data_IF_281023628930
#
_entry.id   IF_281023628930
#
_cell.length_a   1.000
_cell.length_b   1.000
_cell.length_c   1.000
_cell.angle_alpha   90.00
_cell.angle_beta   90.00
_cell.angle_gamma   90.00
#
_symmetry.space_group_name_H-M   'P 1'
#
loop_
_entity.id
_entity.type
_entity.pdbx_description
1 polymer ?
#
# COMPACT_ATOMS: atom_id res chain seq x y z
N UNK A 1 13.96 -46.69 -22.70
CA UNK A 1 14.60 -45.90 -23.41
C UNK A 1 13.62 -44.71 -24.36
N UNK A 2 12.76 -44.57 -24.47
CA UNK A 2 12.70 -43.30 -25.70
C UNK A 2 12.07 -42.39 -25.28
N UNK A 3 11.69 -42.02 -24.15
CA UNK A 3 10.83 -40.81 -23.71
C UNK A 3 11.91 -39.87 -22.70
N UNK A 4 13.07 -40.49 -22.41
CA UNK A 4 14.04 -39.18 -21.98
C UNK A 4 14.79 -38.67 -23.41
N UNK A 5 14.48 -39.42 -24.50
CA UNK A 5 15.63 -38.09 -25.54
C UNK A 5 14.15 -37.06 -25.98
N UNK A 6 12.88 -36.83 -26.00
CA UNK A 6 12.07 -35.92 -26.72
C UNK A 6 12.06 -34.84 -25.27
N UNK A 7 12.46 -34.72 -23.86
CA UNK A 7 12.64 -33.94 -22.88
C UNK A 7 13.81 -33.10 -23.29
N UNK A 8 14.97 -33.63 -23.31
CA UNK A 8 15.99 -33.08 -24.10
C UNK A 8 16.14 -31.98 -25.10
N UNK A 9 15.22 -32.54 -26.10
CA UNK A 9 15.03 -31.92 -27.54
C UNK A 9 14.19 -30.55 -27.53
N UNK A 10 13.29 -30.80 -26.73
CA UNK A 10 12.13 -29.70 -26.35
C UNK A 10 12.63 -28.48 -25.19
N UNK A 11 13.92 -28.95 -24.42
CA UNK A 11 14.63 -27.92 -23.88
C UNK A 11 15.36 -27.30 -24.28
N UNK A 12 16.31 -28.03 -25.34
CA UNK A 12 17.25 -26.95 -26.47
C UNK A 12 16.87 -26.79 -27.54
N UNK A 13 15.39 -26.29 -27.95
CA UNK A 13 14.63 -25.38 -28.31
C UNK A 13 14.08 -24.41 -28.11
N UNK A 14 13.83 -24.22 -27.01
CA UNK A 14 13.43 -23.58 -26.02
C UNK A 14 14.28 -22.40 -25.77
N UNK A 15 15.78 -22.79 -25.33
CA UNK A 15 16.91 -22.43 -25.39
C UNK A 15 17.25 -21.63 -26.86
N UNK A 16 17.64 -21.83 -27.57
CA UNK A 16 17.94 -21.44 -28.82
C UNK A 16 16.99 -20.42 -29.19
N UNK A 17 15.39 -20.46 -28.98
CA UNK A 17 14.74 -19.14 -29.28
C UNK A 17 14.56 -18.19 -28.33
N UNK A 18 15.43 -18.47 -26.83
CA UNK A 18 15.37 -17.15 -26.42
C UNK A 18 16.51 -16.29 -26.22
N UNK A 19 17.77 -16.98 -27.34
CA UNK A 19 19.01 -16.62 -27.58
C UNK A 19 18.29 -15.73 -29.32
N UNK A 20 17.58 -15.84 -29.61
CA UNK A 20 16.73 -15.55 -31.06
C UNK A 20 16.10 -14.44 -30.64
N UNK A 21 15.47 -13.85 -29.79
CA UNK A 21 14.54 -12.71 -29.08
C UNK A 21 15.85 -11.48 -28.37
N UNK A 22 16.74 -11.88 -29.22
CA UNK A 22 18.03 -10.88 -28.04
C UNK A 22 18.41 -9.44 -28.71
N UNK A 23 17.90 -9.17 -29.86
CA UNK A 23 18.51 -8.43 -31.16
C UNK A 23 17.41 -7.86 -31.86
N UNK A 24 16.53 -6.67 -30.91
CA UNK A 24 15.68 -6.29 -32.00
C UNK A 24 16.07 -4.78 -30.96
N UNK A 25 16.59 -3.76 -31.29
CA UNK A 25 16.38 -2.46 -30.99
C UNK A 25 14.57 -2.14 -31.03
N UNK A 26 14.27 -2.22 -29.79
CA UNK A 26 12.61 -0.73 -30.26
C UNK A 26 12.88 -0.09 -29.20
N UNK A 27 13.08 1.37 -30.16
CA UNK A 27 13.28 2.45 -29.31
C UNK A 27 11.57 2.70 -29.25
N UNK A 28 10.83 3.05 -28.01
CA UNK A 28 9.67 3.42 -27.99
C UNK A 28 9.86 5.08 -27.04
N UNK A 29 9.26 5.79 -27.82
CA UNK A 29 8.60 7.36 -27.37
C UNK A 29 7.70 7.54 -26.35
N UNK A 30 8.23 8.25 -25.58
CA UNK A 30 7.14 8.56 -24.67
C UNK A 30 5.60 8.64 -24.65
N UNK A 31 4.53 7.95 -24.49
CA UNK A 31 3.56 8.04 -24.45
C UNK A 31 2.87 8.08 -22.65
N UNK A 32 2.15 9.16 -22.72
CA UNK A 32 1.52 9.98 -21.39
C UNK A 32 0.51 8.93 -20.96
N UNK A 33 1.09 8.66 -19.60
CA UNK A 33 -0.25 8.20 -18.90
C UNK A 33 -1.36 8.31 -18.86
N UNK A 34 -2.66 7.44 -19.57
CA UNK A 34 -3.93 8.17 -19.39
C UNK A 34 -4.51 7.70 -18.44
N UNK A 35 -4.90 8.89 -17.54
CA UNK A 35 -5.90 8.57 -16.51
C UNK A 35 -7.23 7.85 -16.14
N UNK A 36 -7.80 7.24 -15.55
CA UNK A 36 -9.39 6.63 -15.75
C UNK A 36 -10.36 7.74 -15.59
N UNK A 37 -10.69 7.62 -17.30
CA UNK A 37 -11.90 8.15 -17.30
C UNK A 37 -13.49 7.41 -16.61
N UNK A 38 -14.26 8.39 -15.64
CA UNK A 38 -15.18 7.57 -15.45
C UNK A 38 -16.00 8.13 -16.74
N UNK A 39 -16.55 7.15 -17.18
CA UNK A 39 -17.58 6.94 -18.46
C UNK A 39 -18.82 6.89 -17.51
N UNK A 40 -19.56 8.60 -17.34
CA UNK A 40 -20.89 8.78 -16.64
C UNK A 40 -21.96 9.22 -18.34
N UNK A 41 -22.54 8.60 -18.66
CA UNK A 41 -23.56 8.06 -19.82
C UNK A 41 -23.61 10.30 -20.13
N UNK A 42 -23.20 10.16 -21.70
CA UNK A 42 -24.29 11.18 -22.09
C UNK A 42 -25.39 11.82 -22.75
N UNK A 43 -25.98 12.61 -21.59
CA UNK A 43 -27.45 13.32 -21.77
C UNK A 43 -27.38 13.87 -22.72
N UNK A 44 -27.37 14.10 -23.73
CA UNK A 44 -27.55 14.37 -25.31
C UNK A 44 -28.58 15.42 -25.33
N UNK A 45 -28.65 16.76 -24.81
CA UNK A 45 -29.77 17.89 -24.90
C UNK A 45 -29.90 18.25 -26.27
N UNK A 46 -30.70 17.66 -27.35
CA UNK A 46 -31.29 18.52 -28.75
C UNK A 46 -30.51 19.69 -28.97
N UNK A 47 -30.12 19.94 -30.09
CA UNK A 47 -29.72 21.15 -30.72
C UNK A 47 -31.28 21.84 -31.19
N UNK A 48 -31.76 22.80 -30.78
CA UNK A 48 -32.60 23.50 -31.59
C UNK A 48 -31.73 25.15 -32.35
N UNK A 49 -31.92 24.92 -33.33
CA UNK A 49 -30.90 26.19 -34.41
C UNK A 49 -31.24 27.47 -34.23
N UNK A 50 -30.37 28.57 -33.34
CA UNK A 50 -30.41 29.72 -33.44
C UNK A 50 -29.19 30.35 -33.92
N UNK A 51 -28.61 31.04 -34.85
CA UNK A 51 -27.48 31.12 -35.69
C UNK A 51 -26.79 32.65 -34.40
N UNK A 52 -26.67 32.76 -33.46
CA UNK A 52 -26.04 33.85 -32.37
C UNK A 52 -24.78 33.64 -32.38
N UNK A 53 -23.82 34.75 -33.10
CA UNK A 53 -22.35 34.74 -33.13
C UNK A 53 -22.19 35.30 -31.79
N UNK A 54 -22.21 34.29 -30.69
CA UNK A 54 -21.53 35.06 -29.45
C UNK A 54 -20.12 34.84 -29.50
N UNK A 55 -19.13 35.70 -29.48
CA UNK A 55 -17.81 36.31 -29.67
C UNK A 55 -17.56 35.82 -28.43
N UNK A 56 -17.07 34.33 -28.36
CA UNK A 56 -16.48 33.25 -27.38
C UNK A 56 -14.88 33.75 -26.83
N UNK A 57 -15.53 34.94 -25.70
CA UNK A 57 -14.41 35.65 -24.60
C UNK A 57 -13.64 34.57 -24.06
N UNK A 58 -12.63 34.13 -24.27
CA UNK A 58 -11.75 33.13 -23.55
C UNK A 58 -11.67 33.40 -22.46
N UNK A 59 -11.62 32.79 -21.87
CA UNK A 59 -11.46 32.59 -20.08
C UNK A 59 -9.60 32.87 -20.01
N UNK A 60 -9.38 33.90 -19.25
CA UNK A 60 -7.81 33.97 -19.08
C UNK A 60 -7.52 33.36 -17.60
N UNK A 61 -8.58 33.40 -16.85
CA UNK A 61 -8.36 33.43 -15.34
C UNK A 61 -7.33 31.87 -14.83
N UNK A 62 -6.78 32.66 -13.84
CA UNK A 62 -5.54 31.70 -13.70
C UNK A 62 -6.28 31.07 -12.36
N UNK A 63 -6.63 29.10 -12.49
CA UNK A 63 -7.27 28.66 -11.39
C UNK A 63 -6.28 27.39 -10.31
N UNK A 64 -5.20 28.77 -9.82
CA UNK A 64 -4.46 28.15 -8.91
C UNK A 64 -5.31 27.47 -8.16
N UNK A 65 -5.70 27.62 -7.05
CA UNK A 65 -6.41 27.13 -5.50
C UNK A 65 -7.18 26.24 -5.92
N UNK A 66 -7.83 26.38 -6.90
CA UNK A 66 -8.84 25.40 -7.56
C UNK A 66 -8.03 24.11 -8.04
N UNK A 67 -7.28 23.83 -8.92
CA UNK A 67 -6.24 23.46 -8.97
C UNK A 67 -5.56 22.58 -8.16
N UNK A 68 -4.91 23.01 -7.24
CA UNK A 68 -4.41 22.75 -5.75
C UNK A 68 -5.16 21.74 -5.16
N UNK A 69 -6.48 22.38 -4.93
CA UNK A 69 -7.54 21.24 -4.00
C UNK A 69 -8.14 19.93 -4.99
N UNK A 70 -8.22 20.04 -6.27
CA UNK A 70 -8.24 19.10 -6.99
C UNK A 70 -6.91 18.42 -6.93
N UNK A 71 -5.92 18.04 -6.90
CA UNK A 71 -4.95 17.52 -6.69
C UNK A 71 -4.84 17.04 -5.35
N UNK A 72 -5.07 17.54 -4.21
CA UNK A 72 -5.24 17.25 -2.73
C UNK A 72 -6.24 15.97 -2.89
N UNK A 73 -7.13 16.17 -2.85
CA UNK A 73 -8.48 15.58 -2.97
C UNK A 73 -8.84 14.62 -4.30
N UNK A 74 -8.13 14.81 -4.86
CA UNK A 74 -7.59 13.56 -6.36
C UNK A 74 -8.69 13.58 -7.70
N UNK A 75 -9.90 14.71 -7.00
CA UNK A 75 -10.95 15.33 -8.04
C UNK A 75 -10.56 14.85 -9.39
N UNK A 76 -11.36 14.32 -10.23
CA UNK A 76 -10.84 14.35 -11.64
C UNK A 76 -10.89 15.77 -12.21
N UNK A 77 -10.96 15.71 -13.60
CA UNK A 77 -10.67 17.30 -14.10
C UNK A 77 -12.28 17.64 -14.45
N UNK A 78 -12.74 16.69 -14.77
CA UNK A 78 -14.51 16.88 -14.91
C UNK A 78 -15.24 17.24 -13.88
N UNK A 79 -15.00 16.28 -12.97
CA UNK A 79 -15.57 16.45 -11.85
C UNK A 79 -15.55 18.19 -11.19
N UNK A 80 -13.68 18.57 -10.90
CA UNK A 80 -13.57 19.56 -10.45
C UNK A 80 -14.79 20.86 -11.28
N UNK A 81 -14.36 21.03 -12.88
CA UNK A 81 -14.87 22.28 -13.74
C UNK A 81 -16.22 22.06 -13.61
N UNK A 82 -17.15 20.91 -12.85
CA UNK A 82 -18.51 20.53 -12.66
C UNK A 82 -18.99 21.51 -11.69
N UNK A 83 -18.37 20.94 -10.52
CA UNK A 83 -18.34 21.57 -9.38
C UNK A 83 -17.93 23.25 -9.30
N UNK A 84 -16.70 23.52 -9.82
CA UNK A 84 -16.75 24.81 -9.79
C UNK A 84 -18.18 25.53 -10.53
N UNK A 85 -18.29 24.99 -11.96
CA UNK A 85 -19.36 26.32 -12.63
C UNK A 85 -20.83 25.66 -11.95
N UNK A 86 -21.20 24.84 -11.03
CA UNK A 86 -22.44 24.80 -10.02
C UNK A 86 -22.38 26.07 -9.45
N UNK A 87 -20.55 26.25 -8.60
CA UNK A 87 -20.38 27.12 -7.42
C UNK A 87 -20.62 28.64 -8.35
N UNK A 88 -20.16 28.81 -9.14
CA UNK A 88 -19.86 29.97 -10.49
C UNK A 88 -21.20 30.35 -11.02
N UNK A 89 -22.73 29.68 -10.98
CA UNK A 89 -23.86 29.73 -11.33
C UNK A 89 -24.41 30.14 -9.76
N UNK A 90 -24.42 29.66 -8.99
CA UNK A 90 -24.87 29.64 -7.30
C UNK A 90 -25.00 31.34 -7.03
N UNK A 91 -23.30 31.56 -7.24
CA UNK A 91 -22.89 33.28 -7.27
C UNK A 91 -23.39 33.96 -8.63
N UNK A 92 -23.97 33.51 -9.15
CA UNK A 92 -24.37 34.23 -10.33
C UNK A 92 -23.82 34.92 -11.19
N UNK A 93 -22.12 34.28 -11.20
CA UNK A 93 -20.96 35.01 -12.21
C UNK A 93 -20.85 34.27 -13.83
N UNK A 94 -21.52 32.87 -13.85
CA UNK A 94 -22.05 32.20 -14.89
C UNK A 94 -23.66 32.14 -14.95
N UNK A 95 -24.30 32.68 -16.14
CA UNK A 95 -25.45 33.00 -16.39
C UNK A 95 -25.90 32.32 -17.42
N UNK A 96 -27.20 32.40 -18.05
CA UNK A 96 -27.23 31.95 -19.41
C UNK A 96 -27.12 32.72 -20.46
N UNK A 97 -27.12 34.70 -20.16
CA UNK A 97 -26.52 35.25 -20.99
C UNK A 97 -24.63 35.65 -20.83
N UNK A 98 -24.31 35.38 -19.68
CA UNK A 98 -23.11 35.63 -19.35
C UNK A 98 -22.12 34.11 -19.54
N UNK A 99 -21.55 33.74 -20.17
CA UNK A 99 -20.82 32.21 -20.22
C UNK A 99 -19.46 32.51 -20.13
N UNK A 100 -18.94 34.17 -20.20
CA UNK A 100 -16.87 34.13 -20.24
C UNK A 100 -16.11 33.45 -19.47
N UNK A 101 -16.77 33.01 -18.01
CA UNK A 101 -16.20 32.42 -16.90
C UNK A 101 -16.23 30.61 -16.89
N UNK A 102 -16.94 29.68 -17.33
CA UNK A 102 -16.80 28.69 -17.63
C UNK A 102 -15.66 27.93 -17.64
N UNK A 103 -15.36 27.04 -16.47
CA UNK A 103 -14.38 26.37 -16.40
C UNK A 103 -14.93 25.55 -17.32
N UNK A 104 -14.01 24.90 -18.13
CA UNK A 104 -14.10 23.62 -18.75
C UNK A 104 -12.91 22.56 -18.39
N UNK A 105 -12.83 21.69 -18.53
CA UNK A 105 -12.18 20.40 -18.34
C UNK A 105 -10.35 20.47 -18.70
N UNK A 106 -10.43 20.86 -19.85
CA UNK A 106 -8.94 21.37 -20.25
C UNK A 106 -8.52 22.95 -19.62
N UNK A 107 -9.41 23.86 -19.53
CA UNK A 107 -8.59 24.70 -18.56
C UNK A 107 -8.36 24.62 -17.45
N UNK A 108 -9.21 23.16 -16.36
CA UNK A 108 -8.35 22.97 -15.42
C UNK A 108 -7.61 22.23 -15.47
N UNK A 109 -7.09 20.98 -16.29
CA UNK A 109 -6.12 20.35 -16.95
C UNK A 109 -4.81 21.50 -16.84
N UNK A 110 -5.40 22.28 -17.87
CA UNK A 110 -4.23 23.27 -17.88
C UNK A 110 -3.32 24.06 -16.30
N UNK A 111 -4.75 24.34 -15.70
CA UNK A 111 -4.43 25.26 -14.44
C UNK A 111 -3.26 24.11 -13.70
N UNK A 112 -3.93 23.26 -13.73
CA UNK A 112 -3.16 21.74 -12.61
C UNK A 112 -1.73 21.48 -13.23
N UNK A 113 -1.45 21.38 -14.38
CA UNK A 113 -0.19 21.79 -15.46
C UNK A 113 0.62 22.75 -15.14
N UNK A 114 0.12 23.79 -14.85
CA UNK A 114 1.19 24.77 -14.86
C UNK A 114 1.49 24.90 -13.04
N UNK A 115 0.65 24.80 -12.66
CA UNK A 115 1.23 25.08 -10.89
C UNK A 115 1.52 23.77 -10.38
N UNK A 116 1.75 22.64 -10.85
CA UNK A 116 2.28 21.38 -10.78
C UNK A 116 3.82 21.41 -11.07
N UNK A 117 4.03 22.62 -12.46
CA UNK A 117 5.43 22.62 -12.86
C UNK A 117 6.13 23.57 -12.22
N UNK A 118 5.31 24.75 -11.66
CA UNK A 118 5.48 26.00 -10.58
C UNK A 118 6.11 25.52 -8.89
N UNK A 119 5.41 24.39 -8.56
CA UNK A 119 5.03 23.70 -7.54
C UNK A 119 6.89 22.43 -7.55
N UNK A 120 6.93 22.03 -8.44
CA UNK A 120 8.15 21.21 -9.49
C UNK A 120 9.84 22.00 -8.99
N UNK A 121 9.41 23.18 -10.09
CA UNK A 121 9.91 24.08 -9.57
C UNK A 121 10.96 24.90 -8.65
N UNK A 122 9.64 25.27 -7.63
CA UNK A 122 9.76 25.70 -5.93
C UNK A 122 10.33 24.86 -5.37
N UNK A 123 10.14 23.19 -5.47
CA UNK A 123 10.91 22.12 -4.75
C UNK A 123 11.84 21.84 -5.61
N UNK A 124 12.70 22.37 -6.59
CA UNK A 124 13.71 21.82 -7.21
C UNK A 124 14.71 22.70 -6.73
N UNK A 125 13.99 24.14 -6.50
CA UNK A 125 15.20 25.16 -5.58
C UNK A 125 15.02 25.00 -4.41
N UNK A 126 13.99 24.34 -3.46
CA UNK A 126 14.07 24.34 -2.01
C UNK A 126 15.06 23.28 -1.49
N UNK A 127 14.50 22.34 -2.32
CA UNK A 127 15.47 20.78 -2.34
C UNK A 127 16.79 20.54 -3.20
N UNK A 128 17.99 20.81 -2.00
CA UNK A 128 18.78 20.12 -3.17
C UNK A 128 19.64 19.49 -3.19
N UNK A 129 19.47 18.68 -1.72
CA UNK A 129 20.49 17.19 -1.99
C UNK A 129 19.15 16.53 -1.05
N UNK A 130 18.56 15.41 -1.74
CA UNK A 130 17.72 14.45 -1.29
C UNK A 130 19.09 13.60 -0.85
N UNK A 131 18.88 12.94 0.57
CA UNK A 131 19.75 12.23 1.15
C UNK A 131 19.33 10.78 1.35
N UNK A 132 17.96 10.51 1.07
CA UNK A 132 16.96 9.66 1.16
C UNK A 132 15.50 9.78 0.84
N UNK A 133 15.54 8.34 -0.04
CA UNK A 133 14.30 8.25 -0.63
C UNK A 133 13.43 6.68 0.27
N UNK A 134 11.95 6.88 0.85
CA UNK A 134 11.60 6.39 0.83
C UNK A 134 10.66 5.89 -0.27
N UNK A 135 10.10 4.28 -0.02
CA UNK A 135 9.01 3.82 -0.68
C UNK A 135 8.60 2.75 -0.80
N UNK A 136 6.69 2.58 -0.65
CA UNK A 136 6.10 1.32 -0.18
C UNK A 136 5.65 0.65 -1.38
N UNK A 137 5.88 -0.55 -2.11
CA UNK A 137 5.52 -1.76 -2.85
C UNK A 137 4.30 -1.41 -3.07
N UNK A 138 4.10 -1.15 -3.87
CA UNK A 138 2.47 -0.98 -4.68
C UNK A 138 2.41 -1.88 -5.45
N UNK A 139 1.80 -2.37 -5.18
CA UNK A 139 0.93 -3.76 -6.48
C UNK A 139 -0.58 -3.54 -7.22
N UNK A 140 -0.14 -3.15 -7.81
CA UNK A 140 -1.49 -2.65 -8.69
C UNK A 140 -2.33 -2.93 -9.61
N UNK A 141 -3.64 -3.57 -9.75
CA UNK A 141 -4.14 -4.71 -10.34
C UNK A 141 -4.31 -3.22 -12.14
N UNK A 142 -3.39 -3.93 -12.95
CA UNK A 142 -3.76 -3.26 -14.58
C UNK A 142 -4.52 -4.47 -15.18
N UNK A 143 -5.31 -3.67 -15.97
CA UNK A 143 -6.25 -4.23 -16.83
C UNK A 143 -5.73 -4.58 -18.42
N UNK A 144 -4.97 -5.70 -18.82
CA UNK A 144 -4.34 -5.95 -19.63
C UNK A 144 -5.14 -6.52 -20.82
N UNK A 145 -5.10 -6.24 -22.38
CA UNK A 145 -5.64 -7.18 -23.05
C UNK A 145 -4.64 -8.17 -23.85
N UNK A 146 -5.26 -9.87 -23.34
CA UNK A 146 -4.12 -10.75 -23.71
C UNK A 146 -5.46 -11.44 -24.91
N UNK A 147 -4.15 -11.57 -26.14
CA UNK A 147 -4.82 -12.14 -27.13
C UNK A 147 -4.85 -14.05 -26.61
N UNK A 148 -5.83 -14.57 -27.00
CA UNK A 148 -5.72 -16.37 -26.41
C UNK A 148 -5.54 -16.98 -27.69
N UNK A 149 -5.64 -18.43 -27.78
CA UNK A 149 -5.35 -19.44 -29.14
C UNK A 149 -6.44 -19.04 -29.80
N UNK A 150 -7.75 -18.86 -29.24
CA UNK A 150 -9.14 -18.19 -30.14
C UNK A 150 -9.01 -17.12 -30.95
N UNK A 151 -7.70 -16.30 -30.97
CA UNK A 151 -7.70 -15.57 -31.76
C UNK A 151 -8.65 -13.89 -31.59
N UNK A 152 -8.98 -14.31 -30.08
CA UNK A 152 -9.61 -13.09 -29.65
C UNK A 152 -8.86 -12.29 -28.70
N UNK A 153 -9.46 -10.37 -28.49
CA UNK A 153 -8.72 -10.08 -27.13
C UNK A 153 -9.76 -10.41 -26.08
N UNK A 154 -8.76 -11.22 -24.87
CA UNK A 154 -9.56 -10.86 -23.54
C UNK A 154 -9.59 -9.86 -22.68
N UNK A 155 -10.14 -9.60 -21.87
CA UNK A 155 -9.53 -8.82 -20.38
C UNK A 155 -8.57 -9.45 -19.44
N UNK A 156 -7.83 -9.37 -19.01
CA UNK A 156 -6.89 -10.35 -18.43
C UNK A 156 -6.41 -9.24 -17.07
N UNK A 157 -6.43 -9.36 -15.89
CA UNK A 157 -5.66 -8.52 -14.85
C UNK A 157 -4.36 -9.06 -14.72
N UNK A 158 -3.25 -7.93 -15.31
CA UNK A 158 -1.33 -8.46 -14.56
C UNK A 158 -1.67 -7.80 -13.39
N UNK A 159 -1.00 -8.18 -12.53
CA UNK A 159 -0.42 -7.82 -11.36
C UNK A 159 0.82 -7.25 -12.24
N UNK A 160 0.88 -5.53 -12.38
CA UNK A 160 2.45 -5.21 -12.65
C UNK A 160 2.67 -4.12 -10.94
N UNK A 161 4.09 -3.88 -11.09
CA UNK A 161 4.93 -3.05 -10.20
C UNK A 161 5.16 -2.30 -9.97
N UNK A 162 4.19 -0.85 -9.79
CA UNK A 162 4.35 0.52 -9.75
C UNK A 162 5.44 1.08 -9.56
N UNK A 163 6.26 1.46 -10.22
CA UNK A 163 7.31 2.32 -9.83
C UNK A 163 7.32 3.82 -9.92
N UNK A 164 7.01 4.62 -9.51
CA UNK A 164 6.93 6.12 -9.67
C UNK A 164 8.25 6.23 -9.35
N UNK A 165 9.30 5.97 -10.45
CA UNK A 165 10.21 7.13 -10.77
C UNK A 165 9.82 8.36 -11.24
N UNK A 166 9.89 9.49 -10.24
CA UNK A 166 9.70 11.03 -10.73
C UNK A 166 10.71 11.28 -11.57
N UNK A 167 11.28 11.06 -13.31
CA UNK A 167 11.76 11.06 -13.67
C UNK A 167 12.12 12.67 -13.52
N UNK A 168 13.65 13.38 -13.28
CA UNK A 168 14.12 14.39 -12.49
C UNK A 168 14.08 15.18 -13.62
N UNK A 169 13.46 16.81 -13.45
CA UNK A 169 12.99 17.44 -14.67
C UNK A 169 14.94 18.13 -14.92
N UNK A 170 14.36 17.40 -16.32
CA UNK A 170 16.34 17.65 -16.67
C UNK A 170 17.45 17.29 -16.48
N UNK A 171 17.89 16.72 -17.26
CA UNK A 171 19.49 15.79 -17.04
C UNK A 171 20.37 16.28 -16.41
N UNK A 172 21.25 15.31 -15.75
CA UNK A 172 23.02 15.41 -15.97
C UNK A 172 23.62 15.67 -14.52
N UNK A 173 22.59 15.44 -13.05
CA UNK A 173 23.26 14.91 -11.46
C UNK A 173 23.00 13.89 -11.45
N UNK A 174 23.62 12.79 -11.55
CA UNK A 174 23.41 11.41 -10.95
C UNK A 174 23.27 12.09 -9.12
N UNK A 175 22.46 12.49 -8.65
CA UNK A 175 21.75 12.73 -7.01
C UNK A 175 23.11 11.91 -6.34
N UNK A 176 24.01 12.60 -6.60
CA UNK A 176 25.31 12.11 -5.72
C UNK A 176 25.56 11.95 -3.72
N UNK A 177 24.30 12.55 -3.21
CA UNK A 177 24.09 12.91 -2.17
C UNK A 177 22.98 12.20 -2.05
N UNK A 178 22.69 10.94 -2.58
CA UNK A 178 21.51 9.91 -2.20
C UNK A 178 22.39 8.45 -1.41
N UNK A 179 22.37 8.42 -0.12
CA UNK A 179 22.93 7.89 1.06
C UNK A 179 21.90 6.71 1.32
N UNK A 180 20.61 6.78 1.02
CA UNK A 180 20.19 5.67 2.21
C UNK A 180 18.67 5.50 1.37
N UNK A 181 18.21 4.22 1.48
CA UNK A 181 16.88 3.90 0.75
C UNK A 181 15.73 2.87 1.48
N UNK A 182 14.73 3.35 2.18
CA UNK A 182 13.82 2.88 2.93
C UNK A 182 12.62 2.30 2.08
N UNK A 183 12.28 0.84 3.01
CA UNK A 183 11.73 0.28 1.84
C UNK A 183 10.90 -1.14 2.84
N UNK A 184 9.84 -1.66 2.79
CA UNK A 184 9.33 -2.93 3.10
C UNK A 184 10.39 -3.71 3.01
N UNK A 185 10.33 -5.12 3.66
CA UNK A 185 10.73 -6.21 3.66
C UNK A 185 10.95 -6.76 2.72
N UNK A 186 9.54 -6.78 1.14
CA UNK A 186 9.67 -7.29 0.41
C UNK A 186 10.26 -7.90 -0.20
N UNK A 187 10.30 -9.31 -0.74
CA UNK A 187 11.44 -9.69 -2.31
C UNK A 187 11.39 -8.51 -3.05
N UNK A 188 10.48 -8.35 -3.06
CA UNK A 188 10.34 -7.00 -4.89
C UNK A 188 11.59 -5.95 -4.60
N UNK A 189 11.62 -5.30 -3.15
CA UNK A 189 12.35 -4.23 -2.44
C UNK A 189 13.80 -4.61 -2.24
N UNK A 190 13.66 -6.00 -1.46
CA UNK A 190 15.37 -6.57 -1.22
C UNK A 190 15.79 -7.13 -1.45
N UNK A 191 15.71 -8.26 -2.65
CA UNK A 191 15.73 -9.28 -3.63
C UNK A 191 17.47 -9.18 -3.80
N UNK A 192 18.36 -10.12 -3.89
CA UNK A 192 19.99 -9.80 -4.23
C UNK A 192 20.10 -9.91 -5.99
N UNK A 193 19.28 -9.93 -6.59
CA UNK A 193 19.15 -9.61 -8.01
C UNK A 193 18.46 -8.84 -8.45
N UNK A 194 17.06 -8.66 -8.27
CA UNK A 194 16.32 -7.53 -8.85
C UNK A 194 15.28 -6.68 -7.77
N UNK A 195 15.85 -6.71 -6.92
CA UNK A 195 15.50 -5.71 -5.56
C UNK A 195 15.45 -4.57 -6.34
N UNK A 196 14.78 -3.94 -5.97
CA UNK A 196 14.56 -2.14 -6.29
C UNK A 196 15.77 -1.74 -5.87
N UNK A 197 16.17 -2.23 -4.24
CA UNK A 197 17.29 -1.44 -3.97
C UNK A 197 18.95 -1.66 -4.13
N UNK A 198 18.78 -2.93 -4.79
CA UNK A 198 19.87 -3.81 -5.44
C UNK A 198 19.88 -2.97 -7.16
N UNK A 199 19.24 -2.81 -7.63
CA UNK A 199 19.13 -1.87 -9.08
C UNK A 199 19.77 -0.74 -8.71
N UNK A 200 18.82 0.35 -7.10
CA UNK A 200 19.20 1.70 -7.54
C UNK A 200 20.79 1.77 -6.39
N UNK A 201 21.78 0.77 -6.21
CA UNK A 201 22.88 0.48 -6.04
C UNK A 201 23.58 0.04 -7.39
N UNK A 202 23.14 -0.52 -7.73
CA UNK A 202 24.09 -0.64 -9.13
C UNK A 202 24.02 1.08 -10.37
N UNK A 203 22.80 1.21 -10.55
CA UNK A 203 22.68 2.16 -10.83
C UNK A 203 23.06 3.78 -10.75
N UNK A 204 23.50 3.55 -8.84
CA UNK A 204 24.25 4.88 -8.80
C UNK A 204 25.65 4.41 -8.41
N UNK A 205 25.94 3.22 -8.88
CA UNK A 205 27.50 2.96 -8.47
C UNK A 205 28.16 2.52 -7.27
N UNK A 206 26.82 2.86 -6.35
CA UNK A 206 27.43 2.72 -4.79
C UNK A 206 26.80 2.03 -3.90
N UNK A 207 27.53 1.60 -2.34
CA UNK A 207 25.93 1.16 -1.68
C UNK A 207 25.48 2.37 -0.99
N UNK A 208 24.44 2.09 -0.77
CA UNK A 208 23.12 2.66 -0.33
C UNK A 208 22.93 1.69 1.20
N UNK A 209 22.98 3.07 1.86
CA UNK A 209 22.29 1.99 3.47
C UNK A 209 20.96 1.90 3.06
N UNK A 210 20.28 0.57 4.03
CA UNK A 210 19.17 -0.03 3.70
C UNK A 210 18.19 -0.03 4.85
N UNK A 211 17.35 1.04 4.88
CA UNK A 211 16.46 0.90 6.22
C UNK A 211 15.12 0.28 5.99
N UNK A 212 14.96 -1.26 6.57
CA UNK A 212 14.13 -1.84 6.24
C UNK A 212 13.10 -2.06 7.58
N UNK A 213 11.46 -2.14 7.00
CA UNK A 213 10.34 -2.09 8.26
C UNK A 213 11.04 -2.94 9.68
N UNK A 214 11.31 -2.65 10.71
CA UNK A 214 11.28 -3.49 11.51
C UNK A 214 9.44 -4.09 11.83
N UNK A 215 8.83 -3.44 11.89
CA UNK A 215 7.85 -3.89 12.22
C UNK A 215 7.27 -5.05 11.17
N UNK A 216 7.31 -4.98 9.91
CA UNK A 216 7.15 -6.09 9.07
C UNK A 216 8.07 -7.41 9.11
N UNK A 217 9.30 -7.03 9.88
CA UNK A 217 10.26 -8.07 10.27
C UNK A 217 9.27 -8.58 11.44
N UNK A 218 9.40 -7.49 12.77
CA UNK A 218 8.34 -8.43 13.50
C UNK A 218 7.26 -9.62 13.04
N UNK A 219 6.76 -9.24 12.04
CA UNK A 219 5.33 -9.98 11.23
C UNK A 219 5.81 -11.46 11.28
N UNK A 220 6.78 -11.42 10.59
CA UNK A 220 7.62 -12.81 9.83
C UNK A 220 7.55 -14.07 11.22
N UNK A 221 8.32 -13.99 12.31
CA UNK A 221 7.97 -14.54 13.31
C UNK A 221 6.98 -15.39 13.97
N UNK A 222 6.11 -14.71 13.65
CA UNK A 222 4.73 -14.86 13.72
C UNK A 222 3.74 -15.90 12.91
N UNK A 223 4.14 -15.12 11.82
CA UNK A 223 3.73 -15.87 10.53
C UNK A 223 4.48 -17.32 10.29
N UNK A 224 5.71 -17.84 10.45
CA UNK A 224 6.01 -19.01 10.35
C UNK A 224 5.66 -19.71 11.57
N UNK A 225 5.30 -19.31 12.89
CA UNK A 225 4.79 -19.94 13.71
C UNK A 225 3.81 -20.35 13.57
N UNK A 226 2.57 -19.44 13.02
CA UNK A 226 1.48 -19.65 12.46
C UNK A 226 1.14 -20.73 11.56
N UNK A 227 1.86 -20.08 10.49
CA UNK A 227 2.16 -21.65 9.65
C UNK A 227 2.25 -23.02 9.82
N UNK A 228 3.38 -23.37 10.86
CA UNK A 228 3.60 -24.48 11.35
C UNK A 228 2.59 -25.07 11.89
N UNK A 229 1.83 -24.52 12.86
CA UNK A 229 1.05 -24.82 13.89
C UNK A 229 -0.67 -25.26 13.34
N UNK A 230 -1.05 -24.34 11.95
CA UNK A 230 -2.37 -24.14 11.35
C UNK A 230 -1.93 -24.49 10.39
N UNK A 231 -0.81 -24.85 9.63
CA UNK A 231 -0.82 -25.24 8.62
C UNK A 231 -0.69 -23.96 7.38
N UNK A 232 -0.34 -24.19 6.16
CA UNK A 232 0.12 -22.76 5.29
C UNK A 232 -1.17 -22.86 4.43
N UNK A 233 -1.56 -21.15 4.27
CA UNK A 233 -2.84 -20.96 3.55
C UNK A 233 -3.14 -21.83 1.85
N UNK A 234 -4.28 -21.38 1.61
CA UNK A 234 -4.93 -22.50 0.18
C UNK A 234 -5.31 -21.82 -0.64
N UNK A 235 -5.30 -20.04 0.14
CA UNK A 235 -5.39 -19.03 -1.38
C UNK A 235 -5.22 -17.48 -0.31
N UNK A 236 -5.38 -16.42 -1.34
CA UNK A 236 -4.89 -15.44 -0.80
C UNK A 236 -5.87 -15.24 0.11
N UNK A 237 -6.89 -15.67 0.86
CA UNK A 237 -8.15 -15.28 1.31
C UNK A 237 -8.58 -16.26 2.95
N UNK A 238 -7.55 -17.33 2.41
CA UNK A 238 -8.47 -18.85 2.99
C UNK A 238 -7.12 -19.65 4.11
N UNK A 239 -7.14 -19.92 5.12
CA UNK A 239 -6.97 -20.61 6.13
C UNK A 239 -7.20 -22.18 5.57
N UNK A 240 -5.98 -23.34 6.09
CA UNK A 240 -6.58 -24.28 5.95
C UNK A 240 -6.76 -25.45 7.48
N UNK A 241 -5.89 -24.82 7.85
CA UNK A 241 -6.19 -25.24 9.93
C UNK A 241 -7.59 -24.99 10.49
N UNK A 242 -7.49 -25.62 11.33
CA UNK A 242 -8.95 -25.60 12.39
C UNK A 242 -8.89 -23.98 12.93
N UNK A 243 -7.48 -23.45 13.38
CA UNK A 243 -7.48 -22.61 14.19
C UNK A 243 -7.97 -21.16 13.25
N UNK A 244 -7.04 -21.20 12.21
CA UNK A 244 -7.20 -20.03 11.09
C UNK A 244 -8.63 -19.90 10.32
N UNK A 245 -9.56 -21.16 10.13
CA UNK A 245 -10.80 -20.95 10.01
C UNK A 245 -11.74 -20.13 10.54
N UNK A 246 -11.53 -21.03 12.59
CA UNK A 246 -12.46 -20.45 13.42
C UNK A 246 -12.17 -18.66 13.83
N UNK A 247 -11.10 -18.27 13.14
CA UNK A 247 -10.34 -16.85 13.19
C UNK A 247 -11.49 -16.13 12.70
N UNK A 248 -12.14 -16.61 11.49
CA UNK A 248 -13.35 -15.10 11.05
C UNK A 248 -14.67 -15.47 11.20
N UNK A 249 -15.04 -15.67 12.44
CA UNK A 249 -15.83 -15.19 13.51
C UNK A 249 -16.30 -14.04 13.75
N UNK A 250 -17.21 -13.84 13.95
CA UNK A 250 -17.97 -12.27 15.16
C UNK A 250 -17.74 -12.36 16.50
N UNK A 251 -16.44 -12.22 17.08
CA UNK A 251 -16.10 -12.29 18.50
C UNK A 251 -17.70 -11.29 19.50
N UNK A 252 -18.27 -10.15 18.79
CA UNK A 252 -19.25 -9.50 19.64
C UNK A 252 -20.29 -10.94 20.64
N UNK A 253 -20.24 -11.54 20.02
CA UNK A 253 -21.20 -12.58 20.36
C UNK A 253 -20.40 -13.86 21.10
N UNK A 254 -19.07 -13.41 21.49
CA UNK A 254 -18.54 -14.33 22.30
C UNK A 254 -18.07 -13.91 23.36
N UNK A 255 -18.70 -14.28 24.92
CA UNK A 255 -18.17 -13.73 26.22
C UNK A 255 -16.73 -14.42 26.34
N UNK A 256 -16.42 -13.42 27.25
CA UNK A 256 -15.26 -14.08 27.75
C UNK A 256 -15.20 -15.19 28.84
N UNK A 257 -14.60 -16.12 28.65
CA UNK A 257 -14.20 -17.30 29.44
C UNK A 257 -13.86 -17.32 30.63
N UNK A 258 -13.79 -18.02 31.45
CA UNK A 258 -12.51 -18.17 32.75
C UNK A 258 -11.54 -18.87 31.99
N UNK A 259 -10.86 -18.06 31.16
CA UNK A 259 -9.27 -18.75 30.66
C UNK A 259 -8.25 -18.54 31.91
N UNK A 260 -7.26 -19.15 31.45
CA UNK A 260 -6.02 -19.26 32.11
C UNK A 260 -5.11 -17.79 31.61
N UNK A 261 -4.74 -16.88 32.92
CA UNK A 261 -3.69 -16.02 32.40
C UNK A 261 -2.47 -16.92 32.16
N UNK A 262 -1.55 -15.51 31.40
CA UNK A 262 -0.31 -16.32 30.65
C UNK A 262 0.87 -15.87 31.43
N UNK A 263 1.57 -16.30 31.63
CA UNK A 263 3.06 -14.87 31.51
C UNK A 263 3.48 -14.45 30.63
N UNK A 264 3.50 -13.13 30.14
CA UNK A 264 4.20 -12.57 29.59
C UNK A 264 4.79 -11.16 29.55
N UNK A 265 6.08 -10.65 28.45
CA UNK A 265 6.49 -9.51 28.12
C UNK A 265 6.31 -8.60 27.59
N UNK A 266 4.80 -7.99 27.72
CA UNK A 266 4.41 -6.77 27.20
C UNK A 266 4.53 -6.23 28.49
N UNK A 267 5.32 -4.83 28.36
CA UNK A 267 5.75 -4.10 28.93
C UNK A 267 4.67 -2.93 29.19
N UNK A 268 4.38 -2.00 29.86
CA UNK A 268 4.00 -0.77 30.02
C UNK A 268 4.54 -0.09 29.30
N UNK A 269 3.56 0.76 28.32
CA UNK A 269 4.16 2.08 27.25
C UNK A 269 3.72 3.08 28.45
N UNK A 270 4.44 4.26 27.84
CA UNK A 270 3.91 5.26 28.18
C UNK A 270 2.59 6.16 27.70
N UNK A 271 2.31 7.08 28.49
CA UNK A 271 0.75 7.84 28.10
C UNK A 271 0.67 8.30 26.75
N UNK A 272 1.66 8.61 26.19
CA UNK A 272 1.96 9.63 25.35
C UNK A 272 1.76 8.81 24.08
N UNK A 273 2.78 7.81 24.23
CA UNK A 273 2.71 6.55 23.34
C UNK A 273 1.72 6.18 22.79
N UNK A 274 0.71 5.47 23.72
CA UNK A 274 -0.21 5.06 24.23
C UNK A 274 -1.62 5.83 23.49
N UNK A 275 -1.31 7.61 23.16
CA UNK A 275 -2.37 8.18 22.83
C UNK A 275 -2.50 7.98 21.17
N UNK A 276 -0.99 7.96 20.80
CA UNK A 276 -0.95 7.75 19.80
C UNK A 276 -1.29 6.23 18.60
N UNK A 277 -1.64 5.67 19.44
CA UNK A 277 -1.63 4.48 19.23
C UNK A 277 -3.14 4.09 18.05
N UNK A 278 -3.41 3.72 16.98
CA UNK A 278 -4.79 3.58 16.14
C UNK A 278 -5.50 2.39 16.78
N UNK A 279 -6.73 2.41 16.79
CA UNK A 279 -7.82 1.71 17.48
C UNK A 279 -7.03 -0.10 17.55
N UNK A 280 -6.93 -0.68 16.56
CA UNK A 280 -6.26 -2.19 16.56
C UNK A 280 -5.03 -2.18 17.22
N UNK A 281 -4.15 -0.79 17.50
CA UNK A 281 -2.92 -1.06 18.18
C UNK A 281 -3.37 -1.15 19.44
N UNK A 282 -4.41 -0.35 20.16
CA UNK A 282 -5.10 -0.24 21.29
C UNK A 282 -5.65 -1.28 21.56
N UNK A 283 -5.76 -2.01 20.91
CA UNK A 283 -6.74 -3.40 20.69
C UNK A 283 -5.42 -4.34 21.54
N UNK A 284 -4.69 -4.30 20.91
CA UNK A 284 -3.72 -5.26 20.93
C UNK A 284 -2.83 -5.02 22.25
N UNK A 285 -2.34 -3.77 22.35
CA UNK A 285 -1.92 -3.55 24.07
C UNK A 285 -3.18 -3.73 25.39
N UNK A 286 -4.15 -3.93 24.77
CA UNK A 286 -5.20 -3.86 25.65
C UNK A 286 -5.63 -5.15 26.04
N UNK A 287 -5.45 -6.16 24.94
CA UNK A 287 -5.81 -7.69 25.38
C UNK A 287 -4.38 -8.36 25.82
N UNK A 288 -3.32 -7.89 25.28
CA UNK A 288 -2.56 -8.62 25.59
C UNK A 288 -1.85 -8.36 27.08
N UNK A 289 -2.65 -7.41 27.74
CA UNK A 289 -2.53 -6.95 29.27
C UNK A 289 -3.54 -7.71 29.95
N UNK A 290 -4.81 -8.03 29.89
CA UNK A 290 -5.79 -8.38 29.95
C UNK A 290 -5.61 -9.97 29.81
N UNK A 291 -4.93 -10.90 28.69
CA UNK A 291 -3.99 -12.26 28.82
C UNK A 291 -3.01 -12.58 30.23
N UNK A 292 -2.15 -11.28 30.33
CA UNK A 292 -1.61 -11.13 30.94
C UNK A 292 -1.81 -11.26 32.48
N UNK A 293 -3.00 -10.35 32.88
CA UNK A 293 -3.06 -10.06 34.09
C UNK A 293 -5.04 -11.25 34.16
N UNK A 294 -5.03 -11.39 33.63
CA UNK A 294 -6.58 -12.27 33.51
C UNK A 294 -7.87 -11.21 33.75
N UNK A 295 -7.20 -9.68 33.75
CA UNK A 295 -8.29 -9.05 33.88
C UNK A 295 -8.92 -8.17 32.40
N UNK A 296 -10.04 -8.49 32.03
CA UNK A 296 -10.70 -7.85 31.13
C UNK A 296 -11.92 -7.03 31.30
N UNK A 297 -11.64 -5.57 30.71
CA UNK A 297 -12.80 -4.69 30.85
C UNK A 297 -13.98 -5.04 29.88
N UNK A 298 -15.48 -5.01 30.59
CA UNK A 298 -16.16 -4.86 29.40
C UNK A 298 -16.16 -4.21 27.94
N UNK A 299 -15.34 -3.00 27.98
CA UNK A 299 -15.03 -2.89 26.55
C UNK A 299 -14.64 -3.43 25.82
N UNK A 300 -13.53 -4.27 26.27
CA UNK A 300 -12.15 -4.96 25.62
C UNK A 300 -13.18 -6.61 25.86
N UNK A 301 -14.13 -6.38 26.56
CA UNK A 301 -14.88 -7.87 25.82
C UNK A 301 -16.06 -7.97 24.62
N UNK A 302 -16.27 -6.89 24.50
CA UNK A 302 -17.23 -6.53 23.55
C UNK A 302 -16.46 -5.63 21.85
N UNK A 303 -14.87 -6.10 22.31
CA UNK A 303 -14.28 -5.65 21.10
C UNK A 303 -13.94 -7.05 19.97
N UNK A 304 -14.89 -6.32 18.56
CA UNK A 304 -14.41 -7.11 17.39
C UNK A 304 -13.13 -6.57 16.59
N UNK A 305 -11.95 -7.45 16.55
CA UNK A 305 -10.78 -6.98 15.92
C UNK A 305 -11.58 -6.73 14.60
N UNK A 306 -10.68 -6.11 13.22
CA UNK A 306 -10.95 -5.93 12.22
C UNK A 306 -10.90 -7.43 11.35
N UNK A 307 -11.21 -7.44 9.87
CA UNK A 307 -11.19 -7.99 9.21
C UNK A 307 -9.86 -8.88 8.93
N UNK A 308 -10.24 -10.22 8.83
CA UNK A 308 -8.46 -10.43 8.41
C UNK A 308 -7.57 -11.03 7.46
N UNK A 309 -6.83 -10.38 7.37
CA UNK A 309 -6.10 -10.12 5.76
C UNK A 309 -4.63 -10.22 6.21
N UNK A 310 -4.38 -11.30 5.02
CA UNK A 310 -3.02 -11.96 4.85
C UNK A 310 -1.67 -11.27 4.77
N UNK A 311 -2.11 -10.29 4.55
CA UNK A 311 -0.98 -9.03 5.11
C UNK A 311 -0.64 -8.02 6.44
N UNK A 312 -1.73 -8.21 7.08
CA UNK A 312 -1.94 -7.19 8.20
C UNK A 312 -1.42 -8.37 9.47
N UNK A 313 -0.48 -8.82 9.64
CA UNK A 313 -0.24 -9.58 11.12
C UNK A 313 -0.97 -9.27 12.59
N UNK A 314 -1.23 -8.18 12.34
CA UNK A 314 -1.57 -7.42 14.16
C UNK A 314 -2.90 -8.05 14.44
N UNK A 315 -3.65 -7.87 12.97
CA UNK A 315 -5.31 -8.29 13.16
C UNK A 315 -5.45 -9.39 13.25
N UNK A 316 -4.61 -10.67 13.21
CA UNK A 316 -4.36 -11.79 13.42
C UNK A 316 -4.00 -12.40 14.70
N UNK A 317 -2.90 -11.27 15.02
CA UNK A 317 -2.96 -11.27 16.35
C UNK A 317 -3.98 -10.92 17.60
N UNK A 318 -4.35 -10.02 17.16
CA UNK A 318 -5.78 -9.73 18.17
C UNK A 318 -6.68 -10.65 18.28
N UNK A 319 -7.26 -11.22 16.72
CA UNK A 319 -8.05 -12.50 16.41
C UNK A 319 -7.71 -13.96 17.42
N UNK A 320 -6.56 -14.11 17.58
CA UNK A 320 -5.59 -14.96 18.28
C UNK A 320 -6.05 -14.93 19.42
N UNK A 321 -5.86 -13.61 20.45
CA UNK A 321 -5.54 -13.38 21.69
C UNK A 321 -6.93 -13.13 22.02
N UNK A 322 -8.08 -12.60 21.04
CA UNK A 322 -9.46 -12.46 21.62
C UNK A 322 -10.30 -14.16 21.25
N UNK A 323 -9.61 -14.90 20.87
CA UNK A 323 -9.82 -16.63 20.49
C UNK A 323 -9.27 -16.94 21.92
N UNK A 324 -8.55 -16.79 22.72
CA UNK A 324 -8.07 -17.47 23.56
C UNK A 324 -9.20 -17.19 24.82
N UNK A 325 -9.09 -16.15 25.30
CA UNK A 325 -9.72 -15.08 26.52
C UNK A 325 -11.72 -15.50 26.12
N UNK A 326 -11.94 -16.72 24.30
CA UNK A 326 -13.20 -16.69 24.76
C UNK A 326 -13.03 -18.33 24.92
N UNK A 327 -12.36 -19.11 25.31
CA UNK A 327 -12.28 -20.04 25.33
C UNK A 327 -11.99 -20.75 26.63
N UNK A 328 -12.62 -21.37 27.49
CA UNK A 328 -12.54 -21.89 28.92
C UNK A 328 -10.95 -22.60 29.08
N UNK A 329 -11.44 -23.88 27.80
CA UNK A 329 -10.78 -24.23 27.57
C UNK A 329 -9.48 -24.53 26.24
N UNK A 330 -8.40 -23.47 26.00
CA UNK A 330 -8.13 -23.16 24.66
C UNK A 330 -6.79 -24.67 24.37
N UNK A 331 -7.05 -24.72 23.16
CA UNK A 331 -5.79 -25.97 22.66
C UNK A 331 -4.73 -25.53 23.17
N UNK A 332 -3.71 -26.41 23.32
CA UNK A 332 -2.10 -26.44 23.36
C UNK A 332 -1.18 -25.53 22.11
N UNK A 333 -2.30 -25.62 20.85
CA UNK A 333 -1.75 -25.17 19.78
C UNK A 333 -2.17 -23.54 20.20
N UNK A 334 -3.03 -23.21 20.48
CA UNK A 334 -4.07 -21.86 20.52
C UNK A 334 -3.15 -21.35 21.73
N UNK A 335 -2.67 -21.77 23.07
CA UNK A 335 -1.75 -21.35 23.33
C UNK A 335 -0.43 -21.18 23.47
N UNK A 336 0.05 -22.02 22.38
CA UNK A 336 1.65 -22.02 21.77
C UNK A 336 1.72 -20.24 21.29
N UNK A 337 0.52 -20.50 20.35
CA UNK A 337 0.32 -18.94 19.62
C UNK A 337 0.10 -17.89 20.14
N UNK A 338 -0.58 -17.62 21.47
CA UNK A 338 -0.76 -16.55 22.58
C UNK A 338 0.27 -16.43 22.99
N UNK A 339 0.94 -17.84 23.70
CA UNK A 339 2.11 -17.27 24.42
C UNK A 339 3.07 -16.45 23.57
N UNK A 340 3.29 -17.05 22.64
CA UNK A 340 4.13 -16.24 21.81
C UNK A 340 4.14 -14.49 21.50
N UNK A 341 2.84 -14.35 21.31
CA UNK A 341 2.14 -13.28 20.76
C UNK A 341 2.91 -12.18 22.25
N UNK A 342 2.20 -12.84 23.81
CA UNK A 342 3.12 -11.70 24.67
C UNK A 342 4.18 -11.95 25.01
N UNK A 343 4.73 -13.30 24.62
CA UNK A 343 5.96 -12.73 24.91
C UNK A 343 7.03 -12.54 24.41
N UNK A 344 6.66 -12.52 22.91
CA UNK A 344 7.71 -11.85 21.54
C UNK A 344 7.29 -11.07 20.58
N UNK A 345 6.14 -11.40 19.96
CA UNK A 345 5.41 -10.02 18.92
C UNK A 345 5.22 -9.04 19.58
N UNK A 346 3.96 -8.82 20.68
CA UNK A 346 3.58 -7.44 20.93
C UNK A 346 4.77 -6.82 22.26
N UNK A 347 5.70 -8.00 22.66
CA UNK A 347 6.57 -6.91 23.29
C UNK A 347 7.90 -5.84 21.93
N UNK A 348 8.01 -6.69 21.21
CA UNK A 348 9.09 -6.45 19.79
C UNK A 348 8.18 -5.14 19.51
N UNK A 349 6.55 -5.29 18.83
CA UNK A 349 5.93 -4.41 18.31
C UNK A 349 5.47 -2.98 18.67
N UNK A 350 5.58 -3.26 19.76
CA UNK A 350 5.51 -2.11 21.10
C UNK A 350 6.92 -1.42 21.55
N UNK A 351 8.01 -2.21 21.54
CA UNK A 351 9.26 -1.57 21.36
C UNK A 351 9.49 -0.61 20.18
N UNK A 352 9.56 -1.21 18.77
CA UNK A 352 9.67 -0.28 17.71
C UNK A 352 8.64 0.75 17.49
N UNK A 353 7.60 0.67 18.13
CA UNK A 353 6.83 1.82 17.57
C UNK A 353 7.13 3.35 19.08
N UNK A 354 7.34 2.67 20.19
CA UNK A 354 7.67 3.42 20.94
C UNK A 354 9.51 4.09 20.90
N UNK A 355 10.17 3.50 19.88
CA UNK A 355 11.48 3.77 19.55
C UNK A 355 11.40 3.39 18.09
N UNK A 356 11.17 4.19 17.31
CA UNK A 356 10.71 4.36 15.82
C UNK A 356 11.53 4.98 14.69
N UNK A 357 13.10 6.01 15.33
CA UNK A 357 13.98 6.77 15.32
C UNK A 357 14.80 5.59 14.58
N UNK A 358 15.35 5.13 13.45
CA UNK A 358 16.38 4.66 12.71
C UNK A 358 17.79 4.68 13.78
N UNK A 359 18.35 5.39 14.41
CA UNK A 359 19.08 5.22 15.66
C UNK A 359 19.28 4.19 16.51
N UNK A 360 18.06 3.97 16.76
CA UNK A 360 17.42 2.80 17.92
C UNK A 360 17.66 1.34 17.24
N UNK A 361 17.22 1.19 15.65
CA UNK A 361 16.96 0.10 15.34
C UNK A 361 17.85 -0.96 15.81
N UNK A 362 19.24 -1.25 15.91
CA UNK A 362 20.31 -1.66 16.55
C UNK A 362 19.72 -2.23 17.80
N UNK A 363 18.77 -1.45 18.89
CA UNK A 363 18.52 -1.81 19.95
C UNK A 363 17.44 -2.20 20.05
N UNK A 364 16.16 -2.23 19.15
CA UNK A 364 15.07 -2.88 18.83
C UNK A 364 15.37 -4.08 18.56
N UNK A 365 16.62 -4.34 17.19
CA UNK A 365 16.69 -5.76 17.12
C UNK A 365 17.14 -6.25 18.36
N UNK A 366 17.88 -5.98 19.07
CA UNK A 366 18.72 -6.84 19.89
C UNK A 366 17.45 -7.20 21.55
N UNK A 367 16.90 -6.16 21.57
CA UNK A 367 16.01 -6.33 22.64
C UNK A 367 15.12 -7.58 21.96
N UNK A 368 14.66 -7.79 20.78
CA UNK A 368 14.14 -8.92 20.13
C UNK A 368 14.63 -10.03 20.27
N UNK A 369 15.86 -10.08 19.91
CA UNK A 369 17.00 -11.31 20.18
C UNK A 369 16.68 -11.91 21.69
N UNK A 370 16.78 -10.99 22.38
CA UNK A 370 16.83 -11.24 23.76
C UNK A 370 15.63 -11.83 24.48
N UNK A 371 14.57 -11.87 23.53
CA UNK A 371 13.31 -12.53 23.78
C UNK A 371 12.96 -13.87 23.33
N UNK A 372 13.93 -14.62 22.15
CA UNK A 372 13.84 -15.61 21.74
C UNK A 372 14.70 -16.29 22.59
#
# INVERSE_FOLDING_TARGET
MTTSKNIVKQKEKRRNMKEKKGNEEITCSPTSQEFIECDFEEFESLDSSTSNTHKYTRNHNQLRNLAIMCDRYQICDRAGAVIANAVLQDYGIITQEEDSQIIDRNKLRRSRFSVRKELANEAHETIRDISAIYFDGRKDQTRVLVEREDGHLHQDTSIEEHYTVLSEPGNQERNSNLMAVGADGARVNTGVYNGCIRLLDLEFTKPLHWFICQLHGNELPLRHLFQIIDEKTSGPNSFKGVIGKKLNCDFTCKPIAAYHPLCGKTQLIDCDSLKNLNKDQKCLYNICHAVQTGICSSELALMQPGPIHHARWTTLGNRLLRSYISTIHPTPELSRLVNFIVNYYAPVWFRIKSNPICTDAPKNMFFAISLL
#
